data_IF_857978935595
#
_entry.id   IF_857978935595
#
_cell.length_a   1.000
_cell.length_b   1.000
_cell.length_c   1.000
_cell.angle_alpha   90.00
_cell.angle_beta   90.00
_cell.angle_gamma   90.00
#
_symmetry.space_group_name_H-M   'P 1'
#
loop_
_entity.id
_entity.type
_entity.pdbx_description
1 polymer ?
#
# COMPACT_ATOMS: atom_id res chain seq x y z
N UNK A 1 0.71 31.17 -2.24
CA UNK A 1 1.83 31.68 -1.83
C UNK A 1 2.72 30.63 -2.52
N UNK A 2 3.86 31.13 -2.92
CA UNK A 2 5.20 30.44 -3.41
C UNK A 2 6.04 30.71 -1.72
N UNK A 3 5.69 29.25 -1.02
CA UNK A 3 6.48 28.72 -0.58
C UNK A 3 7.84 28.14 -0.71
N UNK A 4 9.03 28.84 -0.10
CA UNK A 4 10.31 28.23 -0.30
C UNK A 4 10.24 26.22 -0.51
N UNK A 5 10.85 25.92 -1.75
CA UNK A 5 10.97 24.97 -2.00
C UNK A 5 12.16 23.98 -0.83
N UNK A 6 11.12 22.76 -0.61
CA UNK A 6 12.26 22.13 0.91
C UNK A 6 12.41 20.82 0.29
N UNK A 7 13.38 20.57 0.90
CA UNK A 7 14.33 18.94 0.33
C UNK A 7 14.17 18.62 1.52
N UNK A 8 13.50 17.19 0.54
CA UNK A 8 12.93 15.64 1.66
C UNK A 8 13.28 14.52 1.41
N UNK A 9 13.35 14.26 2.13
CA UNK A 9 13.78 12.55 1.98
C UNK A 9 12.78 11.57 2.92
N UNK A 10 12.26 10.66 1.87
CA UNK A 10 11.53 10.10 2.28
C UNK A 10 12.24 8.31 2.27
N UNK A 11 11.94 7.60 3.40
CA UNK A 11 12.22 6.37 3.40
C UNK A 11 11.54 5.52 3.51
N UNK A 12 11.31 4.25 2.98
CA UNK A 12 10.70 2.73 2.67
C UNK A 12 11.72 1.80 2.83
N UNK A 13 10.79 0.83 3.17
CA UNK A 13 11.30 -0.53 3.97
C UNK A 13 12.10 -1.59 2.35
N UNK A 14 11.37 -1.40 1.46
CA UNK A 14 11.74 -2.25 -0.16
C UNK A 14 11.48 -1.57 -1.43
N UNK A 15 12.34 -1.96 -2.10
CA UNK A 15 12.00 -1.78 -3.63
C UNK A 15 11.11 -2.39 -4.37
N UNK A 16 10.42 -3.14 -3.78
CA UNK A 16 9.29 -4.08 -4.03
C UNK A 16 8.22 -3.50 -4.19
N UNK A 17 6.53 -3.89 -4.84
CA UNK A 17 5.75 -2.67 -4.83
C UNK A 17 4.80 -3.47 -4.17
N UNK A 18 4.59 -3.04 -2.68
CA UNK A 18 3.99 -3.30 -1.91
C UNK A 18 3.25 -1.64 -0.79
N UNK A 19 2.13 -2.15 -0.33
CA UNK A 19 0.97 -0.75 -0.52
C UNK A 19 1.75 0.65 0.27
N UNK A 20 3.31 -0.20 0.97
CA UNK A 20 3.33 1.51 1.95
C UNK A 20 4.97 2.22 0.87
N UNK A 21 5.23 0.73 -0.10
CA UNK A 21 6.19 1.51 -0.85
C UNK A 21 5.60 2.46 -2.35
N UNK A 22 4.08 1.93 -2.92
CA UNK A 22 3.75 2.46 -3.62
C UNK A 22 3.26 4.14 -3.12
N UNK A 23 2.78 3.95 -1.72
CA UNK A 23 2.74 4.95 -0.75
C UNK A 23 3.77 6.09 -1.11
N UNK A 24 4.58 5.51 -0.89
CA UNK A 24 6.17 6.68 -0.92
C UNK A 24 6.35 6.62 -2.26
N UNK A 25 6.41 6.48 -3.06
CA UNK A 25 6.75 6.37 -4.36
C UNK A 25 5.81 7.75 -4.90
N UNK A 26 4.29 7.51 -4.77
CA UNK A 26 3.23 8.08 -5.21
C UNK A 26 2.99 9.79 -4.72
N UNK A 27 3.45 9.59 -3.06
CA UNK A 27 3.48 10.76 -2.31
C UNK A 27 4.47 11.91 -2.88
N UNK A 28 5.99 10.94 -3.04
CA UNK A 28 7.39 11.36 -3.77
C UNK A 28 7.29 12.48 -4.97
N UNK A 29 6.69 11.44 -6.02
CA UNK A 29 5.62 12.27 -7.32
C UNK A 29 5.42 13.27 -7.16
N UNK A 30 3.88 13.35 -6.46
CA UNK A 30 3.07 14.86 -6.14
C UNK A 30 3.74 15.47 -5.22
N UNK A 31 4.46 15.49 -4.52
CA UNK A 31 5.38 16.25 -3.92
C UNK A 31 5.99 17.03 -4.90
N UNK A 32 7.16 15.92 -5.62
CA UNK A 32 7.95 16.89 -6.93
C UNK A 32 7.23 17.51 -7.91
N UNK A 33 5.78 17.03 -8.06
CA UNK A 33 4.80 18.28 -9.23
C UNK A 33 4.45 19.66 -8.10
N UNK A 34 4.31 19.53 -6.81
CA UNK A 34 4.14 20.53 -5.74
C UNK A 34 5.31 21.89 -5.87
N UNK A 35 7.13 21.18 -6.15
CA UNK A 35 8.33 22.16 -6.86
C UNK A 35 9.30 21.71 -5.84
N UNK A 36 8.82 20.42 -5.20
CA UNK A 36 9.97 20.22 -3.91
C UNK A 36 10.68 19.35 -4.61
N UNK A 37 12.03 18.69 -3.60
CA UNK A 37 13.13 18.39 -4.01
C UNK A 37 12.82 17.05 -2.96
N UNK A 38 12.48 15.84 -3.82
CA UNK A 38 12.15 14.53 -3.09
C UNK A 38 13.60 13.54 -3.43
N UNK A 39 13.74 12.80 -2.50
CA UNK A 39 14.47 11.81 -2.53
C UNK A 39 14.40 10.47 -1.33
N UNK A 40 14.30 9.59 -2.47
CA UNK A 40 13.66 8.08 -1.79
C UNK A 40 15.12 7.62 -1.42
N UNK A 41 15.28 6.67 -0.03
CA UNK A 41 15.64 6.13 0.53
C UNK A 41 15.13 4.76 0.57
N UNK A 42 15.54 3.56 -0.22
CA UNK A 42 15.13 2.29 0.11
C UNK A 42 16.10 1.19 0.53
N UNK A 43 15.87 0.45 0.53
CA UNK A 43 17.24 -0.98 1.20
C UNK A 43 16.55 -1.83 -0.41
N UNK A 44 17.86 -2.30 -0.68
CA UNK A 44 17.95 -3.42 -1.74
C UNK A 44 19.30 -4.16 -1.54
N UNK A 45 18.87 -5.26 -2.24
CA UNK A 45 20.19 -6.49 -2.36
C UNK A 45 21.18 -5.84 -3.80
N UNK A 46 21.75 -6.56 -4.09
CA UNK A 46 22.68 -6.25 -5.16
C UNK A 46 22.15 -6.52 -6.55
N UNK A 47 21.71 -5.52 -7.08
CA UNK A 47 21.28 -6.07 -8.78
C UNK A 47 19.64 -5.41 -8.49
N UNK A 48 19.07 -5.17 -7.31
CA UNK A 48 17.51 -4.92 -7.01
C UNK A 48 17.61 -3.53 -7.46
N UNK A 49 16.37 -3.20 -8.48
CA UNK A 49 15.98 -1.83 -8.73
C UNK A 49 14.76 -1.54 -8.70
N UNK A 50 14.08 -0.21 -8.33
CA UNK A 50 13.01 -0.02 -7.71
C UNK A 50 11.89 -0.61 -8.69
N UNK A 51 10.88 -0.75 -8.51
CA UNK A 51 9.69 -1.70 -9.00
C UNK A 51 9.10 -0.64 -10.20
N UNK A 52 9.40 0.75 -10.06
CA UNK A 52 8.40 1.72 -10.91
C UNK A 52 10.06 2.88 -10.90
N UNK A 53 10.05 3.39 -12.27
CA UNK A 53 10.90 4.69 -12.61
C UNK A 53 9.98 5.70 -11.73
N UNK A 54 11.03 6.71 -10.97
CA UNK A 54 10.70 8.09 -11.03
C UNK A 54 11.26 8.81 -11.00
N UNK A 55 10.39 10.12 -11.29
CA UNK A 55 10.46 11.52 -11.41
C UNK A 55 12.23 12.13 -10.26
N UNK A 56 11.90 11.39 -9.14
CA UNK A 56 12.49 11.55 -7.75
C UNK A 56 13.75 10.88 -7.68
N UNK A 57 14.71 11.47 -7.35
CA UNK A 57 16.33 11.02 -6.88
C UNK A 57 15.39 9.68 -5.92
N UNK A 58 16.55 8.53 -6.67
CA UNK A 58 16.10 7.36 -5.33
C UNK A 58 18.10 6.56 -5.20
N UNK A 59 18.01 6.24 -3.49
CA UNK A 59 19.15 5.93 -2.93
C UNK A 59 19.11 4.74 -2.67
N UNK A 60 19.48 4.02 -3.36
CA UNK A 60 19.42 2.37 -3.04
C UNK A 60 20.61 2.22 -1.60
N UNK A 61 20.09 1.99 -0.96
CA UNK A 61 20.42 1.40 0.58
C UNK A 61 21.23 -0.12 0.46
N UNK A 62 22.63 -0.52 0.27
CA UNK A 62 22.75 -1.74 0.01
C UNK A 62 22.94 -3.04 1.12
N UNK A 63 22.01 -3.36 1.06
CA UNK A 63 21.84 -4.82 2.51
C UNK A 63 22.82 -6.09 1.93
N UNK A 64 24.00 -5.45 2.75
CA UNK A 64 25.37 -6.31 2.22
C UNK A 64 25.34 -7.67 3.44
N UNK A 65 24.32 -8.01 4.48
CA UNK A 65 24.47 -8.47 5.82
C UNK A 65 23.59 -9.59 5.39
N UNK A 66 23.81 -11.11 5.73
CA UNK A 66 23.02 -12.09 5.29
C UNK A 66 21.98 -11.88 6.54
N UNK A 67 20.70 -12.38 5.79
CA UNK A 67 19.57 -12.93 6.87
C UNK A 67 18.82 -14.18 6.87
N UNK A 68 19.09 -14.49 8.31
CA UNK A 68 19.00 -16.44 8.14
C UNK A 68 17.50 -16.33 8.50
N UNK A 69 16.78 -14.94 9.11
CA UNK A 69 15.23 -14.80 9.55
C UNK A 69 15.04 -13.85 10.03
N UNK A 70 13.56 -13.53 9.99
CA UNK A 70 13.12 -11.91 9.46
C UNK A 70 13.62 -10.68 10.60
N UNK A 71 14.00 -11.31 12.11
CA UNK A 71 14.67 -10.28 12.85
C UNK A 71 16.12 -9.75 12.03
N UNK A 72 16.77 -10.63 11.62
CA UNK A 72 17.97 -9.63 10.93
C UNK A 72 18.39 -9.50 9.72
N UNK A 73 16.52 -9.99 8.79
CA UNK A 73 16.69 -9.16 7.77
C UNK A 73 16.21 -7.88 7.79
N UNK A 74 15.39 -7.49 9.10
CA UNK A 74 14.84 -6.04 9.57
C UNK A 74 15.70 -5.26 10.25
N UNK A 75 17.08 -6.04 10.77
CA UNK A 75 18.12 -5.13 11.60
C UNK A 75 19.23 -4.49 10.56
N UNK A 76 19.55 -5.47 9.64
CA UNK A 76 20.15 -5.13 7.89
C UNK A 76 19.94 -4.29 7.12
N UNK A 77 17.91 -3.97 6.76
CA UNK A 77 17.85 -2.79 5.90
C UNK A 77 17.80 -1.53 6.87
N UNK A 78 17.44 -1.64 8.05
CA UNK A 78 17.89 -0.38 8.99
C UNK A 78 19.13 0.05 9.09
N UNK A 79 20.10 -0.94 9.49
CA UNK A 79 21.64 -0.60 9.21
C UNK A 79 21.80 0.16 7.47
N UNK A 80 21.21 -1.01 6.96
CA UNK A 80 21.64 0.03 5.54
C UNK A 80 21.37 1.36 5.17
N UNK A 81 20.03 1.67 5.56
CA UNK A 81 19.13 2.88 5.30
C UNK A 81 20.08 3.83 5.97
N UNK A 82 20.33 3.84 7.08
CA UNK A 82 21.90 4.43 7.96
C UNK A 82 23.08 4.77 7.54
N UNK A 83 23.08 3.54 7.17
CA UNK A 83 24.35 4.00 6.62
C UNK A 83 24.62 4.58 5.19
N UNK A 84 23.28 4.29 4.26
CA UNK A 84 22.85 5.24 3.27
C UNK A 84 23.18 6.67 3.47
N UNK A 85 22.02 7.08 4.48
CA UNK A 85 21.47 8.63 4.79
C UNK A 85 22.66 9.23 4.88
N UNK A 86 24.10 8.35 5.94
CA UNK A 86 25.05 8.98 6.55
C UNK A 86 26.00 9.38 5.36
N UNK A 87 26.48 8.74 4.23
CA UNK A 87 26.80 9.14 3.41
C UNK A 87 26.47 9.70 2.49
N UNK A 88 25.15 10.37 1.83
CA UNK A 88 24.46 11.35 0.85
C UNK A 88 25.01 12.07 2.39
N UNK A 89 24.19 12.56 3.02
CA UNK A 89 24.44 13.53 3.92
C UNK A 89 25.77 13.89 4.22
N UNK A 90 26.88 13.54 4.23
CA UNK A 90 28.41 14.24 4.71
C UNK A 90 28.42 14.47 2.73
N UNK A 91 28.10 13.62 2.11
CA UNK A 91 28.63 14.49 0.19
C UNK A 91 27.54 15.30 -0.18
N UNK A 92 26.95 16.16 0.74
CA UNK A 92 25.24 16.88 0.58
C UNK A 92 24.90 17.91 1.43
N UNK A 93 26.78 18.73 2.15
CA UNK A 93 26.76 19.28 3.45
C UNK A 93 25.95 20.09 3.57
N UNK A 94 26.27 21.20 1.86
CA UNK A 94 25.43 22.32 1.78
C UNK A 94 23.67 22.45 1.57
N UNK A 95 23.48 20.92 1.29
CA UNK A 95 21.78 20.57 1.01
C UNK A 95 21.42 19.43 1.66
N UNK A 96 21.32 20.06 3.23
CA UNK A 96 20.74 19.45 4.21
C UNK A 96 19.69 18.77 3.65
N UNK A 97 18.74 17.69 4.47
CA UNK A 97 17.33 17.39 3.98
C UNK A 97 16.60 18.27 5.10
N UNK A 98 15.52 18.95 4.84
CA UNK A 98 14.78 20.04 5.61
C UNK A 98 13.78 19.38 6.49
N UNK A 99 13.65 17.83 5.55
CA UNK A 99 12.27 17.20 6.20
C UNK A 99 12.57 15.47 5.76
N UNK A 100 12.61 14.78 7.12
CA UNK A 100 13.00 13.37 7.22
C UNK A 100 11.66 12.31 7.14
N UNK A 101 11.25 11.55 6.70
CA UNK A 101 9.68 11.09 6.80
C UNK A 101 10.29 9.51 6.46
N UNK A 102 9.70 9.03 7.81
CA UNK A 102 9.44 7.36 7.54
C UNK A 102 7.89 6.58 7.13
N UNK A 103 8.47 5.93 6.44
CA UNK A 103 7.00 5.43 5.76
C UNK A 103 6.60 3.71 6.67
N UNK A 104 7.21 3.16 7.02
CA UNK A 104 7.70 1.96 7.82
C UNK A 104 8.27 2.12 9.02
N UNK A 105 8.12 0.71 9.48
CA UNK A 105 8.81 0.62 11.12
C UNK A 105 10.33 -0.03 10.61
N UNK A 106 10.94 0.02 9.38
CA UNK A 106 12.64 -0.70 9.22
C UNK A 106 12.74 1.24 9.30
N UNK A 107 12.07 1.82 8.32
CA UNK A 107 12.46 3.24 7.91
C UNK A 107 12.33 4.25 9.12
N UNK A 108 11.41 3.95 9.82
CA UNK A 108 11.12 4.45 11.70
C UNK A 108 12.45 4.15 12.54
N UNK A 109 12.59 2.79 12.34
CA UNK A 109 14.01 2.44 13.39
C UNK A 109 15.52 3.15 12.86
N UNK A 110 15.79 2.88 11.24
CA UNK A 110 16.34 3.78 10.98
C UNK A 110 16.91 5.31 11.55
N UNK A 111 15.86 6.21 11.15
CA UNK A 111 15.83 7.35 11.24
C UNK A 111 15.95 7.83 13.12
N UNK A 112 15.16 6.63 14.10
CA UNK A 112 15.20 6.83 15.06
C UNK A 112 16.72 6.71 16.09
N UNK A 113 17.31 5.90 15.67
CA UNK A 113 19.11 5.68 15.50
C UNK A 113 19.98 6.55 15.14
N UNK A 114 19.35 7.17 14.30
CA UNK A 114 20.08 8.75 13.67
C UNK A 114 20.10 9.59 14.60
N UNK A 115 18.62 10.00 15.02
CA UNK A 115 18.20 10.83 16.16
C UNK A 115 18.78 10.88 17.57
N UNK A 116 19.17 9.70 18.10
CA UNK A 116 19.81 8.85 19.11
C UNK A 116 21.19 9.52 19.39
N UNK A 117 21.56 9.15 17.71
CA UNK A 117 23.39 9.59 17.46
C UNK A 117 23.40 10.82 17.42
N UNK A 118 22.33 11.57 17.45
CA UNK A 118 23.04 13.17 16.76
C UNK A 118 23.02 13.68 15.56
N UNK A 119 22.63 12.92 14.51
CA UNK A 119 23.29 13.13 13.32
C UNK A 119 21.48 13.61 12.66
N UNK A 120 20.51 13.66 13.10
CA UNK A 120 19.25 14.30 12.73
C UNK A 120 18.84 15.05 14.00
N UNK A 121 17.67 15.61 14.22
CA UNK A 121 16.92 16.83 14.99
C UNK A 121 15.85 15.83 14.90
N UNK A 122 15.05 15.21 14.04
CA UNK A 122 14.20 14.82 14.14
C UNK A 122 13.34 14.36 13.10
N UNK A 123 11.86 13.57 12.98
CA UNK A 123 11.74 12.87 11.67
C UNK A 123 10.19 12.47 11.35
N UNK A 124 9.71 12.71 10.42
CA UNK A 124 8.08 12.31 10.49
C UNK A 124 7.63 10.67 10.52
N UNK A 125 6.36 10.32 10.96
CA UNK A 125 6.34 8.88 10.30
C UNK A 125 4.82 8.65 10.00
N UNK A 126 5.08 7.82 8.94
CA UNK A 126 3.41 7.54 8.80
C UNK A 126 3.03 6.04 9.09
N UNK A 127 2.21 5.64 9.93
CA UNK A 127 1.58 4.48 10.23
C UNK A 127 0.31 4.11 9.23
N UNK A 128 0.77 3.26 8.86
CA UNK A 128 -0.12 2.31 7.22
C UNK A 128 -0.87 1.40 8.13
N UNK A 129 -0.51 0.52 8.86
CA UNK A 129 -0.92 0.19 10.16
C UNK A 129 -0.02 -0.71 10.95
N UNK A 130 -0.71 -1.50 11.93
CA UNK A 130 0.38 -1.73 12.82
C UNK A 130 0.02 -3.54 12.68
N UNK A 131 0.85 -4.30 12.90
CA UNK A 131 1.44 -6.00 13.05
C UNK A 131 1.10 -6.35 14.16
N UNK A 132 0.93 -7.65 14.52
CA UNK A 132 1.04 -8.21 15.89
C UNK A 132 2.09 -9.07 15.74
N UNK A 133 3.08 -8.94 16.46
CA UNK A 133 4.34 -9.65 16.29
C UNK A 133 4.49 -10.38 17.86
N UNK A 134 4.90 -11.71 17.49
CA UNK A 134 5.04 -12.64 18.37
C UNK A 134 6.52 -12.44 18.71
N UNK A 135 7.21 -12.01 17.66
CA UNK A 135 8.33 -11.94 18.33
C UNK A 135 9.08 -10.63 18.93
N UNK A 136 9.72 -10.46 20.18
CA UNK A 136 9.27 -9.09 20.95
C UNK A 136 10.75 -8.40 20.33
N UNK A 137 11.16 -8.22 19.30
CA UNK A 137 12.33 -7.52 18.77
C UNK A 137 11.46 -6.55 18.01
N UNK A 138 10.52 -7.40 16.81
CA UNK A 138 9.95 -6.97 16.06
C UNK A 138 9.00 -6.31 16.40
N UNK A 139 8.34 -6.27 17.74
CA UNK A 139 7.63 -5.40 18.31
C UNK A 139 8.20 -4.44 18.87
N UNK A 140 9.11 -4.83 19.59
CA UNK A 140 9.91 -3.33 20.08
C UNK A 140 10.04 -2.48 18.98
N UNK A 141 10.59 -2.81 17.78
CA UNK A 141 11.52 -1.87 16.47
C UNK A 141 9.56 -1.47 16.25
N UNK A 142 8.46 -2.30 16.13
CA UNK A 142 7.53 -1.24 15.53
C UNK A 142 7.47 -0.33 16.20
N UNK A 143 6.76 -0.50 17.71
CA UNK A 143 6.53 0.53 18.67
C UNK A 143 7.93 1.69 19.19
N UNK A 144 8.90 1.54 18.75
CA UNK A 144 10.26 2.30 18.24
C UNK A 144 9.89 3.20 17.45
N UNK A 145 9.67 2.88 15.93
CA UNK A 145 9.07 3.75 14.64
C UNK A 145 8.43 4.77 14.94
N UNK A 146 7.10 4.76 15.49
CA UNK A 146 6.93 5.95 15.99
C UNK A 146 6.68 6.50 16.82
N UNK A 147 7.49 5.95 18.46
CA UNK A 147 6.87 6.83 19.45
C UNK A 147 8.43 7.38 19.96
N UNK A 148 9.59 7.24 18.52
CA UNK A 148 10.49 8.18 18.66
C UNK A 148 10.64 9.03 17.58
N UNK A 149 9.81 9.09 16.90
CA UNK A 149 8.95 10.10 15.94
C UNK A 149 8.67 11.36 16.43
N UNK A 150 8.55 12.87 15.93
CA UNK A 150 8.01 13.79 16.28
C UNK A 150 6.66 14.27 15.96
N UNK A 151 6.95 13.46 15.08
CA UNK A 151 5.21 13.43 14.47
C UNK A 151 4.79 12.22 13.73
N UNK A 152 3.36 11.93 14.19
CA UNK A 152 3.17 10.61 13.53
C UNK A 152 1.98 11.00 12.96
N UNK A 153 1.63 10.34 11.67
CA UNK A 153 0.86 10.68 10.34
C UNK A 153 -0.16 9.40 10.36
N UNK A 154 -1.53 8.99 10.38
CA UNK A 154 -2.43 7.73 10.28
C UNK A 154 -3.00 7.86 8.80
N UNK A 155 -3.03 6.93 7.92
CA UNK A 155 -3.54 6.98 6.86
C UNK A 155 -4.86 6.88 6.77
N UNK A 156 -5.88 6.71 7.98
CA UNK A 156 -7.12 6.97 7.78
C UNK A 156 -7.26 6.85 9.72
N UNK A 157 -8.59 7.29 9.80
CA UNK A 157 -8.90 8.20 10.67
C UNK A 157 -9.22 6.40 12.35
N UNK A 158 -9.68 5.42 11.80
CA UNK A 158 -9.34 4.59 12.36
C UNK A 158 -7.89 4.08 12.69
N UNK A 159 -6.65 4.55 11.58
CA UNK A 159 -6.03 4.21 12.55
C UNK A 159 -5.36 5.25 13.50
N UNK A 160 -5.91 6.50 13.05
CA UNK A 160 -5.80 7.83 14.60
C UNK A 160 -6.19 7.74 15.81
N UNK A 161 -7.61 7.09 15.49
CA UNK A 161 -7.93 7.00 16.63
C UNK A 161 -7.39 5.70 17.46
N UNK A 162 -7.06 4.64 16.79
CA UNK A 162 -6.55 3.20 17.67
C UNK A 162 -4.77 4.71 18.13
N UNK A 163 -3.73 4.92 17.51
CA UNK A 163 -2.88 5.72 18.15
C UNK A 163 -3.57 6.36 19.08
N UNK A 164 -4.22 7.16 19.54
CA UNK A 164 -4.56 8.20 20.51
C UNK A 164 -4.86 6.91 21.59
N UNK A 165 -6.24 6.36 21.47
CA UNK A 165 -6.72 5.71 22.24
C UNK A 165 -6.41 4.10 22.83
N UNK A 166 -5.24 3.69 22.39
CA UNK A 166 -4.33 2.79 22.57
C UNK A 166 -2.78 2.99 23.17
N UNK A 167 -2.40 3.82 22.19
CA UNK A 167 -0.76 3.96 21.72
C UNK A 167 -0.70 5.54 22.91
N UNK A 168 -1.32 6.24 23.26
CA UNK A 168 -1.44 8.00 23.56
C UNK A 168 -0.67 8.38 22.66
N UNK A 169 -0.58 8.50 21.55
CA UNK A 169 0.25 9.30 20.53
C UNK A 169 -1.02 10.14 20.03
N UNK A 170 -0.66 11.37 20.00
CA UNK A 170 -1.90 12.26 18.80
C UNK A 170 -0.58 12.43 17.37
N UNK A 171 -1.80 11.24 16.73
CA UNK A 171 -1.66 11.29 15.14
C UNK A 171 -2.23 12.39 14.49
N UNK A 172 -1.75 12.63 13.65
CA UNK A 172 -2.53 13.11 12.35
C UNK A 172 -2.89 12.57 11.31
N UNK A 173 -4.40 12.43 10.97
CA UNK A 173 -4.62 12.10 9.60
C UNK A 173 -4.60 12.46 8.27
N UNK A 174 -3.50 11.85 7.09
CA UNK A 174 -3.45 11.98 5.96
C UNK A 174 -3.59 10.92 5.12
N UNK A 175 -4.77 10.92 4.62
CA UNK A 175 -5.33 9.53 3.64
C UNK A 175 -4.57 9.60 2.34
N UNK A 176 -4.39 8.47 1.82
CA UNK A 176 -3.68 8.16 0.35
C UNK A 176 -4.77 8.69 -0.32
N UNK A 177 -4.07 8.89 -1.58
CA UNK A 177 -4.72 9.30 -2.74
C UNK A 177 -4.86 8.05 -3.78
N UNK A 178 -4.89 8.71 -5.13
CA UNK A 178 -5.27 6.97 -6.18
C UNK A 178 -4.40 8.37 -7.53
N UNK A 179 -3.79 7.40 -8.51
CA UNK A 179 -3.97 7.94 -9.60
C UNK A 179 -5.01 7.66 -10.54
N UNK A 180 -5.56 8.88 -10.89
CA UNK A 180 -6.62 8.70 -11.48
C UNK A 180 -6.41 8.72 -13.26
N UNK A 181 -5.34 9.10 -13.02
CA UNK A 181 -4.80 9.19 -14.84
C UNK A 181 -4.45 7.93 -15.36
N UNK A 182 -3.71 7.02 -14.24
CA UNK A 182 -3.15 5.26 -14.63
C UNK A 182 -3.94 4.97 -14.75
N UNK A 183 -4.84 4.38 -13.80
CA UNK A 183 -6.38 3.92 -13.70
C UNK A 183 -7.52 3.65 -14.44
N UNK A 184 -7.64 5.42 -15.39
CA UNK A 184 -8.58 5.48 -15.86
C UNK A 184 -8.83 4.33 -16.92
N UNK A 185 -10.03 4.26 -17.58
CA UNK A 185 -10.54 2.89 -18.51
C UNK A 185 -9.86 3.83 -19.94
N UNK A 186 -9.85 4.83 -20.02
CA UNK A 186 -9.47 5.81 -20.98
C UNK A 186 -7.95 6.19 -21.17
N UNK A 187 -7.10 5.72 -20.60
CA UNK A 187 -5.55 5.49 -20.55
C UNK A 187 -5.49 3.94 -21.15
N UNK A 188 -6.54 3.07 -21.70
CA UNK A 188 -6.73 1.66 -21.73
C UNK A 188 -6.03 1.77 -23.68
N UNK A 189 -4.79 0.82 -23.76
CA UNK A 189 -4.14 0.64 -24.88
C UNK A 189 -5.30 -0.67 -26.11
N UNK A 190 -5.77 -0.36 -27.24
CA UNK A 190 -6.35 -0.99 -27.80
C UNK A 190 -5.86 -2.96 -27.84
N UNK A 191 -6.42 -3.70 -27.55
CA UNK A 191 -5.97 -5.07 -27.32
C UNK A 191 -5.29 -5.40 -26.18
N UNK A 192 -4.82 -4.37 -25.48
CA UNK A 192 -4.07 -4.41 -23.99
C UNK A 192 -4.33 -5.64 -23.09
N UNK A 193 -5.65 -5.47 -22.46
CA UNK A 193 -6.41 -6.00 -21.61
C UNK A 193 -6.56 -7.60 -22.08
N UNK A 194 -7.19 -7.74 -23.65
CA UNK A 194 -6.73 -9.29 -24.28
C UNK A 194 -5.46 -9.62 -24.29
N UNK A 195 -4.37 -9.11 -24.32
CA UNK A 195 -2.96 -9.89 -24.93
C UNK A 195 -2.71 -10.09 -22.99
N UNK A 196 -3.34 -9.59 -22.25
CA UNK A 196 -2.81 -9.84 -20.66
C UNK A 196 -3.73 -11.15 -20.28
N UNK A 197 -5.12 -10.99 -20.98
CA UNK A 197 -5.77 -11.94 -20.79
C UNK A 197 -5.01 -13.29 -21.05
N UNK A 198 -4.37 -13.56 -22.01
CA UNK A 198 -4.11 -14.49 -22.98
C UNK A 198 -2.27 -14.76 -22.40
N UNK A 199 -1.77 -13.80 -21.92
CA UNK A 199 -0.28 -14.07 -21.14
C UNK A 199 -0.62 -14.94 -19.92
N UNK A 200 -1.61 -14.56 -19.23
CA UNK A 200 -2.09 -14.76 -18.01
C UNK A 200 -2.76 -16.60 -17.62
N UNK A 201 -3.34 -16.57 -18.00
CA UNK A 201 -4.27 -17.76 -18.45
C UNK A 201 -5.90 -17.33 -18.07
N UNK A 202 -6.27 -15.81 -18.04
CA UNK A 202 -7.50 -15.75 -17.61
C UNK A 202 -8.36 -16.05 -18.68
N UNK A 203 -9.27 -17.28 -18.77
CA UNK A 203 -10.13 -17.34 -19.63
C UNK A 203 -12.11 -17.40 -19.27
N UNK A 204 -11.85 -17.30 -18.09
CA UNK A 204 -13.03 -17.32 -17.17
C UNK A 204 -14.06 -16.09 -18.09
N UNK A 205 -15.40 -15.94 -17.40
CA UNK A 205 -16.67 -14.63 -17.56
C UNK A 205 -17.12 -14.93 -16.75
N UNK A 206 -17.40 -14.57 -15.80
CA UNK A 206 -17.30 -13.26 -15.15
C UNK A 206 -16.09 -13.07 -14.62
N UNK A 207 -15.08 -12.10 -14.43
CA UNK A 207 -13.37 -12.18 -13.75
C UNK A 207 -13.46 -11.48 -12.30
N UNK A 208 -13.21 -12.17 -11.02
CA UNK A 208 -13.43 -11.75 -10.28
C UNK A 208 -11.94 -11.67 -9.51
N UNK A 209 -11.66 -10.14 -9.15
CA UNK A 209 -10.01 -9.65 -9.41
C UNK A 209 -9.49 -9.50 -7.68
N UNK A 210 -8.53 -10.55 -7.19
CA UNK A 210 -8.45 -9.79 -5.56
C UNK A 210 -7.09 -9.67 -5.86
N UNK A 211 -6.80 -8.57 -4.97
CA UNK A 211 -5.06 -8.16 -5.48
C UNK A 211 -4.40 -8.04 -3.83
N UNK A 212 -3.63 -8.52 -3.80
CA UNK A 212 -2.50 -8.49 -2.12
C UNK A 212 -1.94 -10.38 -2.27
N UNK A 213 -2.33 -11.27 -3.02
CA UNK A 213 -1.97 -12.52 -2.93
C UNK A 213 -2.53 -13.24 -1.84
N UNK A 214 -2.29 -14.61 -1.55
CA UNK A 214 -2.74 -15.01 -0.57
C UNK A 214 -2.28 -14.94 1.05
N UNK A 215 -3.23 -14.11 1.80
CA UNK A 215 -2.89 -13.84 2.78
C UNK A 215 -3.79 -13.83 3.95
N UNK A 216 -3.75 -14.17 5.03
CA UNK A 216 -4.81 -14.35 6.17
C UNK A 216 -5.41 -13.01 6.62
N UNK A 217 -4.41 -11.75 6.35
CA UNK A 217 -5.13 -10.64 6.59
C UNK A 217 -6.07 -10.64 5.44
N UNK A 218 -5.71 -10.52 4.07
CA UNK A 218 -6.55 -10.38 2.60
C UNK A 218 -7.56 -11.20 3.14
N UNK A 219 -8.14 -12.44 3.81
CA UNK A 219 -9.24 -13.19 4.25
C UNK A 219 -9.17 -13.89 2.39
N UNK A 220 -8.40 -14.34 1.93
CA UNK A 220 -8.35 -15.27 0.56
C UNK A 220 -9.04 -16.92 0.86
N UNK A 221 -8.74 -17.21 2.22
CA UNK A 221 -9.83 -18.64 2.24
C UNK A 221 -10.83 -18.30 2.25
N UNK A 222 -11.87 -17.44 3.24
CA UNK A 222 -12.88 -17.22 3.02
C UNK A 222 -13.41 -16.65 1.79
N UNK A 223 -13.05 -15.89 0.72
CA UNK A 223 -12.95 -15.35 -0.55
C UNK A 223 -13.27 -16.83 -0.97
N UNK A 224 -12.12 -17.47 -1.47
CA UNK A 224 -12.22 -19.02 -2.12
C UNK A 224 -13.50 -19.60 -1.57
N UNK A 225 -13.69 -19.90 -0.54
CA UNK A 225 -15.38 -20.39 0.08
C UNK A 225 -16.66 -19.63 -0.45
N UNK A 226 -16.26 -18.26 -0.73
CA UNK A 226 -17.51 -17.49 -1.44
C UNK A 226 -17.35 -17.81 -2.89
N UNK A 227 -15.97 -17.80 -3.78
CA UNK A 227 -16.50 -17.69 -4.93
C UNK A 227 -17.08 -19.81 -5.52
N UNK A 228 -16.26 -20.72 -4.63
CA UNK A 228 -17.17 -21.91 -4.76
C UNK A 228 -18.83 -21.72 -4.79
N UNK A 229 -18.88 -20.98 -4.16
CA UNK A 229 -20.73 -20.69 -3.99
C UNK A 229 -20.79 -19.58 -5.20
N UNK A 230 -20.41 -18.97 -5.32
CA UNK A 230 -20.46 -17.66 -6.52
C UNK A 230 -20.57 -18.84 -7.61
N UNK A 231 -19.76 -20.12 -8.31
CA UNK A 231 -20.10 -20.68 -9.08
C UNK A 231 -20.95 -21.75 -9.60
N UNK A 232 -21.76 -21.69 -8.38
CA UNK A 232 -23.24 -22.45 -8.44
C UNK A 232 -24.20 -21.48 -9.12
N UNK A 233 -24.20 -20.09 -9.62
CA UNK A 233 -24.74 -19.48 -10.40
C UNK A 233 -23.83 -18.89 -11.41
N UNK A 234 -22.50 -18.54 -11.57
CA UNK A 234 -21.67 -18.08 -11.99
C UNK A 234 -20.91 -19.66 -12.55
N UNK A 235 -21.36 -20.88 -13.38
CA UNK A 235 -20.40 -22.12 -13.70
C UNK A 235 -19.16 -21.53 -14.31
N UNK A 236 -18.91 -20.08 -14.97
CA UNK A 236 -17.51 -19.96 -15.90
C UNK A 236 -16.78 -19.01 -15.32
N UNK A 237 -17.78 -18.44 -14.47
CA UNK A 237 -16.13 -17.77 -12.99
C UNK A 237 -15.26 -18.13 -12.81
N UNK A 238 -14.12 -17.14 -12.82
CA UNK A 238 -12.69 -17.51 -12.54
C UNK A 238 -12.37 -16.42 -11.65
N UNK A 239 -12.02 -16.58 -10.72
CA UNK A 239 -11.29 -16.08 -9.62
C UNK A 239 -9.49 -15.56 -9.82
N UNK A 240 -9.44 -14.59 -9.86
CA UNK A 240 -7.82 -13.87 -10.14
C UNK A 240 -7.36 -13.65 -8.55
N UNK A 241 -6.47 -14.32 -8.04
CA UNK A 241 -5.18 -13.64 -7.13
C UNK A 241 -4.47 -13.11 -7.63
N UNK A 242 -4.19 -11.95 -7.51
CA UNK A 242 -3.11 -11.23 -8.27
C UNK A 242 -2.22 -10.50 -6.73
N UNK A 243 -0.33 -10.93 -6.74
CA UNK A 243 0.46 -10.04 -6.13
C UNK A 243 1.24 -11.46 -5.51
N UNK A 244 2.13 -11.23 -5.27
CA UNK A 244 3.46 -12.32 -4.33
C UNK A 244 3.51 -11.78 -2.67
N UNK A 245 4.13 -13.09 -1.92
CA UNK A 245 4.32 -12.81 -0.62
C UNK A 245 4.81 -11.98 0.12
N UNK A 246 4.24 -11.53 1.55
CA UNK A 246 4.74 -10.42 2.10
C UNK A 246 5.80 -10.47 2.48
N UNK A 247 6.41 -9.63 3.42
CA UNK A 247 7.73 -9.68 3.70
C UNK A 247 7.74 -10.79 5.36
N UNK A 248 6.09 -11.46 5.38
CA UNK A 248 5.94 -11.88 6.88
C UNK A 248 5.87 -13.72 6.17
N UNK A 249 5.73 -14.64 7.13
CA UNK A 249 6.47 -15.67 6.72
C UNK A 249 4.47 -16.38 6.61
N UNK A 250 3.68 -16.38 5.11
CA UNK A 250 2.91 -17.25 4.77
C UNK A 250 2.47 -18.33 4.43
N UNK A 251 3.40 -19.22 4.61
CA UNK A 251 4.00 -20.60 3.87
C UNK A 251 2.44 -21.65 4.20
N UNK A 252 2.35 -21.31 5.61
CA UNK A 252 1.25 -22.37 6.08
C UNK A 252 -0.25 -22.02 5.22
N UNK A 253 -0.29 -20.63 5.86
CA UNK A 253 -1.54 -20.45 5.02
C UNK A 253 -1.73 -20.64 3.59
N UNK A 254 -0.64 -20.59 2.52
CA UNK A 254 -0.64 -20.69 1.47
C UNK A 254 -0.84 -21.99 0.96
N UNK A 255 -0.05 -22.63 2.06
CA UNK A 255 -0.77 -24.52 1.71
C UNK A 255 -1.85 -25.10 2.18
N UNK A 256 -2.74 -24.39 3.47
CA UNK A 256 -4.03 -24.29 3.62
C UNK A 256 -5.25 -24.29 2.84
N UNK A 257 -4.92 -22.96 2.37
CA UNK A 257 -5.35 -22.27 0.90
C UNK A 257 -5.47 -23.57 -0.34
N UNK A 258 -4.43 -23.86 -0.65
CA UNK A 258 -4.39 -25.13 -2.17
C UNK A 258 -5.23 -26.50 -1.62
N UNK A 259 -5.00 -26.46 -0.32
CA UNK A 259 -5.75 -27.68 0.12
C UNK A 259 -7.14 -27.40 0.39
N UNK A 260 -7.77 -26.24 0.68
CA UNK A 260 -9.25 -25.51 0.81
C UNK A 260 -9.85 -26.06 -1.05
N UNK A 261 -9.18 -25.49 -1.69
CA UNK A 261 -9.40 -25.21 -3.05
C UNK A 261 -9.61 -26.75 -3.38
N UNK A 262 -8.94 -27.46 -3.17
CA UNK A 262 -8.90 -29.20 -3.48
C UNK A 262 -10.09 -29.54 -2.98
N UNK A 263 -10.61 -29.55 -1.86
CA UNK A 263 -11.41 -30.07 -1.13
C UNK A 263 -12.80 -29.17 -1.86
N UNK A 264 -12.96 -28.36 -2.14
CA UNK A 264 -13.92 -27.35 -3.11
C UNK A 264 -14.06 -28.17 -4.11
N UNK A 265 -12.91 -28.88 -4.63
CA UNK A 265 -13.25 -29.28 -6.58
C UNK A 265 -12.38 -27.84 -7.51
N UNK A 266 -12.10 -26.72 -7.00
CA UNK A 266 -11.61 -25.47 -7.33
C UNK A 266 -10.04 -26.56 -7.65
N UNK A 267 -10.04 -26.15 -9.27
CA UNK A 267 -8.77 -26.56 -9.90
C UNK A 267 -7.89 -24.72 -9.60
N UNK A 268 -6.93 -24.95 -9.53
CA UNK A 268 -5.69 -23.89 -9.20
C UNK A 268 -4.64 -23.77 -10.46
N UNK A 269 -4.36 -22.69 -11.37
CA UNK A 269 -3.50 -23.23 -12.76
C UNK A 269 -4.30 -22.00 -13.49
N UNK A 270 -3.34 -21.84 -14.37
CA UNK A 270 -3.54 -21.19 -15.78
C UNK A 270 -4.51 -21.91 -16.43
N UNK A 271 -6.01 -20.58 -17.16
CA UNK A 271 -7.01 -21.47 -17.30
C UNK A 271 -7.97 -22.26 -16.32
N UNK A 272 -7.39 -22.12 -15.36
CA UNK A 272 -8.24 -23.09 -14.09
C UNK A 272 -9.02 -21.97 -13.38
N UNK A 273 -10.46 -22.10 -12.41
CA UNK A 273 -11.41 -21.85 -12.11
C UNK A 273 -10.62 -20.90 -11.14
N UNK A 274 -9.19 -20.84 -10.59
CA UNK A 274 -8.76 -20.26 -9.84
C UNK A 274 -7.37 -20.05 -10.12
N UNK A 275 -6.98 -18.71 -10.35
CA UNK A 275 -5.28 -18.21 -10.88
C UNK A 275 -4.70 -18.09 -10.16
N UNK A 276 -3.73 -18.03 -9.43
CA UNK A 276 -3.15 -17.22 -8.75
C UNK A 276 -1.49 -17.20 -9.35
N UNK A 277 -1.50 -15.35 -9.48
CA UNK A 277 -0.72 -15.15 -10.97
C UNK A 277 0.74 -14.93 -10.01
N UNK A 278 1.00 -15.14 -9.06
CA UNK A 278 1.99 -13.98 -7.90
C UNK A 278 2.15 -12.87 -8.77
N UNK A 279 3.53 -12.12 -8.35
CA UNK A 279 3.63 -11.10 -8.74
C UNK A 279 3.74 -10.86 -10.12
N UNK A 280 3.22 -9.41 -10.68
CA UNK A 280 2.40 -9.06 -11.58
C UNK A 280 3.49 -7.40 -11.70
N UNK A 281 4.25 -7.25 -12.86
CA UNK A 281 4.32 -6.28 -13.17
C UNK A 281 3.88 -4.90 -13.06
N UNK A 282 4.14 -3.69 -12.24
CA UNK A 282 3.70 -2.48 -11.84
C UNK A 282 2.91 -2.25 -13.23
N UNK A 283 3.42 -1.55 -14.23
CA UNK A 283 2.84 -1.44 -15.17
C UNK A 283 1.46 -1.77 -15.95
N UNK A 284 1.52 -3.05 -15.92
CA UNK A 284 0.38 -4.07 -16.11
C UNK A 284 -0.87 -3.97 -15.06
N UNK A 285 -0.68 -3.80 -13.59
CA UNK A 285 -1.68 -3.31 -12.83
C UNK A 285 -3.33 -2.95 -13.48
N UNK A 286 -2.74 -1.86 -14.08
CA UNK A 286 -4.01 -1.20 -14.34
C UNK A 286 -4.98 -2.26 -15.19
N UNK A 287 -3.85 -2.48 -16.66
CA UNK A 287 -4.41 -3.35 -17.27
C UNK A 287 -5.17 -4.77 -16.68
N UNK A 288 -4.22 -5.23 -15.91
CA UNK A 288 -5.35 -6.60 -14.70
C UNK A 288 -6.60 -5.71 -13.94
N UNK A 289 -7.12 -5.12 -13.62
CA UNK A 289 -7.62 -4.40 -13.19
C UNK A 289 -9.35 -4.26 -13.94
N UNK A 290 -8.51 -4.35 -15.38
CA UNK A 290 -9.64 -3.34 -16.91
C UNK A 290 -9.98 -5.16 -17.06
N UNK A 291 -9.31 -5.98 -17.18
CA UNK A 291 -9.16 -7.15 -16.98
C UNK A 291 -10.75 -7.83 -16.23
N UNK A 292 -10.57 -7.83 -15.28
CA UNK A 292 -11.94 -8.34 -14.36
C UNK A 292 -13.39 -7.38 -14.40
N UNK A 293 -14.25 -7.89 -14.02
CA UNK A 293 -15.82 -7.53 -14.05
C UNK A 293 -15.71 -7.17 -12.45
N UNK A 294 -15.55 -7.77 -11.85
CA UNK A 294 -15.79 -7.07 -10.47
C UNK A 294 -14.01 -7.62 -9.10
N UNK A 295 -14.00 -6.44 -8.30
CA UNK A 295 -12.38 -6.79 -7.44
C UNK A 295 -13.38 -7.03 -6.43
N UNK A 296 -12.61 -8.15 -5.69
CA UNK A 296 -13.10 -8.40 -4.12
C UNK A 296 -11.59 -8.01 -3.65
N UNK A 297 -12.50 -7.32 -2.53
CA UNK A 297 -11.59 -6.64 -1.03
C UNK A 297 -11.98 -6.83 0.01
N UNK A 298 -12.28 -8.17 0.33
CA UNK A 298 -12.82 -8.61 1.87
C UNK A 298 -12.12 -9.47 2.74
N UNK A 299 -10.89 -8.22 3.14
CA UNK A 299 -10.07 -8.32 4.17
C UNK A 299 -10.24 -8.18 5.50
N UNK A 300 -10.09 -8.89 6.21
CA UNK A 300 -10.02 -8.70 7.64
C UNK A 300 -9.71 -7.25 8.76
N UNK A 301 -8.56 -6.92 8.28
CA UNK A 301 -7.82 -6.09 8.55
C UNK A 301 -6.94 -4.96 7.16
N UNK A 302 -7.34 -3.74 7.54
CA UNK A 302 -6.32 -2.77 6.18
C UNK A 302 -5.76 -1.68 6.94
N UNK A 303 -5.17 -1.05 6.04
CA UNK A 303 -4.46 0.62 6.07
C UNK A 303 -5.45 1.47 5.86
N UNK A 304 -5.74 1.18 4.42
CA UNK A 304 -6.31 2.23 3.91
C UNK A 304 -7.43 1.67 2.83
N UNK A 305 -6.61 0.76 1.94
CA UNK A 305 -7.03 0.10 0.72
C UNK A 305 -6.80 0.55 -0.49
N UNK A 306 -6.06 1.04 -0.78
CA UNK A 306 -5.56 1.51 -2.35
C UNK A 306 -6.19 1.03 -3.37
N UNK A 307 -6.20 -0.24 -2.99
CA UNK A 307 -7.01 -1.19 -4.48
C UNK A 307 -8.33 -0.91 -4.47
N UNK A 308 -9.13 -0.61 -3.40
CA UNK A 308 -10.55 -0.31 -4.23
C UNK A 308 -10.67 1.47 -4.63
N UNK A 309 -9.75 2.22 -4.30
CA UNK A 309 -9.74 3.19 -5.19
C UNK A 309 -9.01 3.10 -6.48
N UNK A 310 -8.57 2.11 -6.51
CA UNK A 310 -7.75 2.08 -8.15
C UNK A 310 -8.72 1.24 -9.15
N UNK A 311 -9.30 -0.03 -8.15
CA UNK A 311 -10.46 -0.28 -8.98
C UNK A 311 -11.97 0.46 -9.51
N UNK A 312 -11.68 1.75 -8.43
CA UNK A 312 -13.14 2.29 -9.05
C UNK A 312 -12.81 3.41 -9.69
N UNK A 313 -11.42 3.36 -9.83
CA UNK A 313 -10.80 4.66 -11.01
C UNK A 313 -10.71 3.91 -12.46
N UNK A 314 -10.59 2.67 -12.43
CA UNK A 314 -10.14 1.54 -13.11
C UNK A 314 -12.16 1.66 -13.64
N UNK A 315 -12.80 2.01 -12.85
CA UNK A 315 -14.38 1.68 -13.39
C UNK A 315 -14.76 0.46 -13.14
N UNK A 316 -14.14 -0.12 -12.27
CA UNK A 316 -14.79 -1.48 -12.04
C UNK A 316 -15.68 -1.42 -10.66
N UNK A 317 -16.66 -2.01 -10.45
CA UNK A 317 -17.20 -2.35 -8.93
C UNK A 317 -16.17 -3.54 -8.13
N UNK A 318 -17.11 -3.04 -6.93
CA UNK A 318 -15.98 -3.21 -5.90
C UNK A 318 -16.97 -4.19 -4.95
N UNK A 319 -16.56 -5.38 -4.44
CA UNK A 319 -16.92 -6.19 -2.83
C UNK A 319 -16.28 -5.58 -2.37
N UNK A 320 -16.77 -5.24 -0.96
CA UNK A 320 -15.62 -4.71 -0.07
C UNK A 320 -16.24 -5.21 1.52
N UNK A 321 -15.30 -5.83 2.53
CA UNK A 321 -15.53 -5.98 3.72
C UNK A 321 -16.65 -4.58 4.63
N UNK A 322 -17.51 -4.80 5.41
CA UNK A 322 -17.81 -4.00 5.81
C UNK A 322 -17.38 -3.39 7.18
N UNK A 323 -15.98 -3.21 7.14
CA UNK A 323 -14.94 -3.21 8.09
C UNK A 323 -14.24 -1.17 8.17
N UNK A 324 -13.86 -1.01 9.02
CA UNK A 324 -12.87 0.36 8.86
C UNK A 324 -11.43 -0.13 8.37
N UNK A 325 -10.93 0.86 7.82
CA UNK A 325 -11.35 2.10 7.33
C UNK A 325 -11.80 2.28 6.42
N UNK A 326 -12.17 1.09 5.54
CA UNK A 326 -13.74 1.33 4.16
C UNK A 326 -15.03 2.36 4.52
N UNK A 327 -15.34 1.57 5.61
CA UNK A 327 -16.68 2.41 6.42
C UNK A 327 -16.20 4.37 6.67
N UNK A 328 -15.35 4.76 6.15
CA UNK A 328 -15.12 6.03 6.59
C UNK A 328 -15.07 6.71 5.46
N UNK A 329 -15.17 6.11 3.95
CA UNK A 329 -15.06 7.00 2.54
C UNK A 329 -16.12 5.93 1.65
N UNK A 330 -16.17 4.75 1.56
CA UNK A 330 -17.33 3.98 0.99
C UNK A 330 -18.61 4.44 1.83
N UNK A 331 -19.90 4.11 0.89
CA UNK A 331 -21.23 4.07 1.22
C UNK A 331 -21.85 3.17 0.09
N UNK A 332 -23.27 2.65 0.40
CA UNK A 332 -23.59 1.74 -0.51
C UNK A 332 -23.72 2.10 -2.12
N UNK A 333 -23.56 3.35 -2.61
CA UNK A 333 -23.49 3.73 -3.90
C UNK A 333 -22.17 3.69 -4.56
N UNK A 334 -21.28 3.54 -3.93
CA UNK A 334 -20.05 3.47 -4.22
C UNK A 334 -19.40 1.50 -4.08
N UNK A 335 -19.80 0.73 -3.49
CA UNK A 335 -19.61 -0.83 -2.98
C UNK A 335 -20.69 -1.20 -2.75
N UNK A 336 -20.30 -2.75 -2.76
CA UNK A 336 -21.17 -4.14 -2.42
C UNK A 336 -20.68 -4.16 -1.30
N UNK A 337 -21.29 -4.28 0.16
CA UNK A 337 -20.92 -4.61 1.44
C UNK A 337 -20.84 -5.94 1.62
N UNK A 338 -19.68 -6.49 1.95
CA UNK A 338 -19.65 -8.20 2.82
C UNK A 338 -19.30 -8.03 4.31
N UNK A 339 -20.27 -9.06 4.71
CA UNK A 339 -19.57 -9.50 6.02
C UNK A 339 -17.86 -10.28 6.21
N UNK A 340 -16.99 -10.19 6.05
CA UNK A 340 -15.81 -10.85 6.04
C UNK A 340 -15.77 -12.17 6.96
N UNK A 341 -16.54 -12.48 7.51
CA UNK A 341 -16.59 -13.14 8.60
C UNK A 341 -17.87 -14.64 7.75
N UNK A 342 -18.53 -14.09 7.10
CA UNK A 342 -19.51 -15.01 6.38
C UNK A 342 -19.22 -15.30 4.77
N UNK A 343 -18.81 -16.46 4.35
CA UNK A 343 -18.72 -16.42 2.80
C UNK A 343 -19.81 -16.64 1.75
N UNK A 344 -20.99 -16.94 2.51
CA UNK A 344 -22.48 -16.81 2.37
C UNK A 344 -22.67 -14.79 1.57
N UNK A 345 -22.25 -13.86 2.69
CA UNK A 345 -22.56 -12.54 2.37
C UNK A 345 -21.61 -11.98 1.15
N UNK A 346 -20.35 -13.07 1.18
CA UNK A 346 -19.28 -12.53 0.08
C UNK A 346 -19.93 -12.87 -1.39
N UNK A 347 -20.82 -14.07 -1.52
CA UNK A 347 -20.93 -14.94 -2.19
C UNK A 347 -22.41 -14.01 -3.07
N UNK A 348 -23.04 -13.89 -2.14
CA UNK A 348 -24.22 -13.07 -2.26
C UNK A 348 -23.72 -11.48 -2.76
N UNK A 349 -22.66 -10.53 -2.61
CA UNK A 349 -22.75 -9.32 -2.54
C UNK A 349 -21.42 -9.37 -4.23
N UNK A 350 -20.93 -10.42 -4.70
CA UNK A 350 -20.50 -11.21 -5.96
C UNK A 350 -21.67 -11.45 -6.81
N UNK A 351 -22.45 -12.09 -6.53
CA UNK A 351 -23.57 -12.42 -6.96
C UNK A 351 -24.12 -11.00 -7.72
N UNK A 352 -24.58 -10.32 -6.85
CA UNK A 352 -25.08 -8.91 -6.52
C UNK A 352 -24.49 -7.93 -7.58
N UNK A 353 -23.13 -7.97 -7.63
CA UNK A 353 -22.26 -7.09 -8.62
C UNK A 353 -22.34 -7.27 -9.59
N UNK A 354 -22.24 -8.88 -10.15
CA UNK A 354 -21.88 -8.91 -11.16
C UNK A 354 -23.24 -9.24 -12.31
N UNK A 355 -24.46 -9.87 -11.28
CA UNK A 355 -25.69 -9.26 -12.34
C UNK A 355 -26.16 -8.00 -12.67
N UNK A 356 -25.82 -7.16 -11.73
CA UNK A 356 -25.98 -5.47 -11.96
C UNK A 356 -25.21 -4.59 -12.22
N UNK A 357 -24.47 -4.73 -13.14
CA UNK A 357 -22.92 -4.17 -13.50
C UNK A 357 -23.78 -2.36 -13.57
N UNK A 358 -24.80 -1.80 -13.98
CA UNK A 358 -24.85 -0.71 -14.26
C UNK A 358 -25.53 0.08 -13.23
N UNK A 359 -25.46 -0.04 -12.21
CA UNK A 359 -25.80 1.16 -10.87
C UNK A 359 -25.79 2.78 -11.27
N UNK A 360 -26.55 3.41 -11.44
CA UNK A 360 -26.37 4.79 -12.32
C UNK A 360 -26.06 5.41 -11.03
N UNK A 361 -25.94 5.34 -9.75
CA UNK A 361 -25.84 5.94 -8.96
C UNK A 361 -23.73 5.98 -8.72
N UNK A 362 -23.31 4.70 -9.33
CA UNK A 362 -22.15 4.87 -9.23
C UNK A 362 -21.70 5.60 -10.30
N UNK A 363 -21.67 5.93 -11.49
CA UNK A 363 -21.00 6.51 -12.36
C UNK A 363 -20.95 8.12 -12.17
N UNK A 364 -21.93 8.68 -10.94
CA UNK A 364 -21.79 9.52 -10.38
C UNK A 364 -21.29 10.02 -9.26
N UNK A 365 -21.17 8.92 -8.25
CA UNK A 365 -20.77 8.65 -7.14
C UNK A 365 -19.51 8.92 -6.74
N UNK A 366 -18.57 8.15 -7.76
CA UNK A 366 -16.91 7.49 -8.12
C UNK A 366 -16.12 8.45 -8.14
N UNK A 367 -16.49 9.77 -9.26
CA UNK A 367 -15.98 10.74 -9.58
C UNK A 367 -15.76 11.74 -8.18
N UNK A 368 -16.64 12.20 -7.28
CA UNK A 368 -16.45 12.91 -6.49
C UNK A 368 -15.85 12.39 -4.83
N UNK A 369 -15.88 10.72 -5.34
CA UNK A 369 -14.59 10.24 -4.25
C UNK A 369 -13.25 10.68 -4.54
N UNK A 370 -13.07 9.69 -5.71
CA UNK A 370 -11.42 10.25 -6.45
C UNK A 370 -11.31 11.31 -6.28
N UNK A 371 -12.08 12.58 -6.53
CA UNK A 371 -11.30 13.74 -6.08
C UNK A 371 -11.12 14.11 -5.15
N UNK A 372 -11.34 13.66 -3.93
CA UNK A 372 -11.04 14.10 -2.71
C UNK A 372 -10.07 13.25 -1.88
N UNK A 373 -9.42 11.98 -2.96
CA UNK A 373 -8.50 11.13 -2.61
C UNK A 373 -7.23 11.03 -4.34
N UNK A 374 -7.02 12.26 -4.31
CA UNK A 374 -5.76 12.25 -5.06
C UNK A 374 -4.41 12.62 -3.93
N UNK A 375 -3.60 12.00 -5.19
CA UNK A 375 -1.89 12.04 -4.51
C UNK A 375 -1.88 13.51 -4.20
N UNK A 376 -2.13 14.38 -5.43
CA UNK A 376 -1.81 15.94 -5.19
C UNK A 376 -2.80 16.30 -4.06
N UNK A 377 -3.78 15.92 -3.50
CA UNK A 377 -4.29 16.32 -2.32
C UNK A 377 -3.53 16.27 -1.28
N UNK A 378 -3.26 14.74 -1.06
CA UNK A 378 -2.62 13.87 -0.04
C UNK A 378 -1.10 14.97 0.75
N UNK A 379 -0.14 14.80 -0.39
CA UNK A 379 1.02 16.02 -0.63
C UNK A 379 1.07 17.02 -0.32
N UNK A 380 -0.41 17.95 -0.30
CA UNK A 380 -0.74 19.07 -0.07
C UNK A 380 -0.92 19.08 1.70
N UNK A 381 -1.54 18.15 2.26
CA UNK A 381 -1.49 17.87 3.46
C UNK A 381 -0.08 17.53 4.12
N UNK A 382 0.49 16.73 3.49
CA UNK A 382 1.68 16.05 3.99
C UNK A 382 2.92 17.91 4.02
N UNK A 383 2.57 18.75 3.40
CA UNK A 383 3.31 20.20 2.96
C UNK A 383 2.62 20.76 4.23
N UNK A 384 1.41 20.99 4.53
CA UNK A 384 0.55 21.67 5.93
C UNK A 384 1.51 21.30 6.99
N UNK A 385 1.59 19.95 7.21
CA UNK A 385 2.27 19.57 8.52
C UNK A 385 3.78 19.56 8.63
N UNK A 386 4.47 19.29 7.34
CA UNK A 386 5.72 19.83 7.16
C UNK A 386 6.32 20.70 7.56
N UNK A 387 5.47 22.19 6.93
CA UNK A 387 5.45 23.99 7.25
C UNK A 387 5.04 23.89 9.07
N UNK A 388 4.64 22.94 9.55
CA UNK A 388 3.92 23.55 10.62
C UNK A 388 5.40 22.98 11.87
N UNK A 389 5.22 21.82 11.39
CA UNK A 389 6.91 20.94 12.13
C UNK A 389 7.87 21.77 11.87
N UNK A 390 8.51 22.02 10.83
CA UNK A 390 9.51 22.72 10.92
C UNK A 390 9.78 24.05 11.94
N UNK A 391 8.60 24.97 11.61
CA UNK A 391 8.31 25.68 12.07
C UNK A 391 8.54 26.04 13.75
N UNK A 392 8.20 24.71 14.56
CA UNK A 392 8.41 24.11 16.15
C UNK A 392 9.71 23.93 15.96
N UNK A 393 10.64 23.51 15.10
CA UNK A 393 12.22 23.00 15.64
C UNK A 393 13.13 24.21 15.79
N UNK A 394 14.11 24.42 16.57
CA UNK A 394 14.82 25.32 17.53
C UNK A 394 15.24 26.33 15.96
N UNK A 395 15.04 27.23 16.27
CA UNK A 395 15.98 28.27 14.84
C UNK A 395 17.52 28.11 15.13
N UNK A 396 18.10 27.26 14.27
CA UNK A 396 19.83 27.34 14.03
C UNK A 396 20.03 28.48 13.83
N UNK A 397 20.05 29.48 14.78
CA UNK A 397 20.63 30.77 14.51
C UNK A 397 22.62 30.10 14.59
N UNK A 398 23.03 30.07 13.80
CA UNK A 398 24.56 29.89 13.44
C UNK A 398 25.01 31.19 13.83
N UNK A 399 24.89 31.86 14.78
CA UNK A 399 25.78 32.97 15.20
C UNK A 399 26.40 32.19 16.50
N UNK A 400 27.92 32.22 16.63
CA UNK A 400 28.95 32.10 17.20
C UNK A 400 29.52 30.46 17.16
N UNK A 401 30.59 30.89 15.89
CA UNK A 401 31.83 30.63 16.42
C UNK A 401 33.12 31.63 15.17
#
# INVERSE_FOLDING_TARGET
>A
MNGASLRIALFTHSVNPRGGVVHTLELAQALHLHGHHVTIFAPAADGDVMFRESPCNVVLAPVTEPATNTVDMVGARIQALKRAFMRTHREHQADAFEVLHAQDSISGNALAELKEGGAIHGFVRTVHHLDHFTDPKLAQWQTRAWRDADTVLCVSDTWTRQMRDVYHVDALTVPNGVDVQRFSASAATPGESAALRGKLGIVGAPVVLAVGGIEARKNTMMLLDAFAQLRATHPNAQLVIAGGASLLDHHAYTREFFARAAKLGLAVGEGEPVLVTGPIDDALIPALFRCSDAVAMVSLREGFGLVVLEALASGKPVVVSRIAPFAEYLNDSLCHWADPYDAASIACALCDVLDRPDATDFVYAVPALLGRFSWLTSARRHLDIYQHWLAKQPCNTTEDL
#
